data_IF_931126851114
#
_entry.id   IF_931126851114
#
_cell.length_a   1.000
_cell.length_b   1.000
_cell.length_c   1.000
_cell.angle_alpha   90.00
_cell.angle_beta   90.00
_cell.angle_gamma   90.00
#
_symmetry.space_group_name_H-M   'P 1'
#
loop_
_entity.id
_entity.type
_entity.pdbx_description
1 polymer ?
#
# COMPACT_ATOMS: atom_id res chain seq x y z
N UNK A 1 -23.22 13.99 39.66
CA UNK A 1 -22.90 13.37 38.21
C UNK A 1 -23.45 14.89 37.14
N UNK A 2 -24.47 15.87 37.54
CA UNK A 2 -24.49 16.95 36.87
C UNK A 2 -23.59 17.54 36.58
N UNK A 3 -22.69 17.82 37.67
CA UNK A 3 -21.22 18.98 37.42
C UNK A 3 -20.57 18.29 36.08
N UNK A 4 -20.07 16.90 36.08
CA UNK A 4 -19.33 16.77 35.22
C UNK A 4 -19.63 16.33 33.68
N UNK A 5 -20.84 16.29 33.54
CA UNK A 5 -21.51 16.21 32.01
C UNK A 5 -21.43 18.17 31.58
N UNK A 6 -21.54 18.74 32.28
CA UNK A 6 -21.61 20.33 32.52
C UNK A 6 -20.25 20.84 31.78
N UNK A 7 -19.39 20.32 32.46
CA UNK A 7 -18.08 20.56 32.37
C UNK A 7 -17.47 19.85 31.00
N UNK A 8 -17.64 18.57 30.55
CA UNK A 8 -17.54 17.45 28.99
C UNK A 8 -18.28 18.62 27.96
N UNK A 9 -19.35 18.85 28.48
CA UNK A 9 -20.37 19.76 26.91
C UNK A 9 -19.28 21.01 26.85
N UNK A 10 -18.47 21.74 28.05
CA UNK A 10 -18.50 22.25 27.76
C UNK A 10 -16.98 22.74 27.22
N UNK A 11 -15.74 21.59 27.40
CA UNK A 11 -14.95 20.92 27.05
C UNK A 11 -14.80 21.08 25.25
N UNK A 12 -16.14 20.25 25.26
CA UNK A 12 -16.52 19.89 24.08
C UNK A 12 -16.87 20.82 22.92
N UNK A 13 -17.70 22.05 23.43
CA UNK A 13 -17.41 23.37 22.43
C UNK A 13 -16.53 24.35 23.01
N UNK A 14 -15.47 24.47 23.09
CA UNK A 14 -14.25 24.69 22.73
C UNK A 14 -13.43 23.89 21.98
N UNK A 15 -13.14 22.71 22.15
CA UNK A 15 -13.09 21.67 21.31
C UNK A 15 -13.12 22.04 19.87
N UNK A 16 -14.67 22.29 19.56
CA UNK A 16 -15.03 22.74 18.11
C UNK A 16 -14.81 24.05 17.81
N UNK A 17 -14.81 24.82 18.70
CA UNK A 17 -14.26 26.58 18.53
C UNK A 17 -13.17 26.41 17.90
N UNK A 18 -12.35 26.02 18.82
CA UNK A 18 -10.54 26.01 18.07
C UNK A 18 -10.50 25.32 16.91
N UNK A 19 -11.55 23.85 16.58
CA UNK A 19 -11.24 23.74 15.22
C UNK A 19 -11.23 24.87 14.22
N UNK A 20 -12.81 25.24 14.61
CA UNK A 20 -12.90 25.98 13.99
C UNK A 20 -12.25 27.45 13.22
N UNK A 21 -11.03 27.82 14.37
CA UNK A 21 -10.66 28.82 14.46
C UNK A 21 -8.58 28.25 13.64
N UNK A 22 -8.75 27.19 13.93
CA UNK A 22 -7.10 26.70 13.46
C UNK A 22 -7.10 26.02 12.25
N UNK A 23 -8.32 25.65 11.82
CA UNK A 23 -8.13 24.49 10.93
C UNK A 23 -8.28 25.37 9.65
N UNK A 24 -7.55 25.09 8.62
CA UNK A 24 -7.67 25.89 7.58
C UNK A 24 -8.69 25.20 6.70
N UNK A 25 -10.12 26.23 6.36
CA UNK A 25 -10.94 25.45 5.64
C UNK A 25 -10.47 26.18 3.95
N UNK A 26 -10.08 24.69 2.98
CA UNK A 26 -10.25 25.39 2.20
C UNK A 26 -10.85 25.51 1.39
N UNK A 27 -11.36 26.44 1.19
CA UNK A 27 -12.49 27.17 0.40
C UNK A 27 -12.12 26.35 -1.63
N UNK A 28 -13.13 24.84 -1.55
CA UNK A 28 -13.21 25.04 -2.50
C UNK A 28 -14.32 25.94 -3.54
N UNK A 29 -13.78 26.26 -4.46
CA UNK A 29 -14.45 26.97 -5.15
C UNK A 29 -14.60 26.59 -6.48
N UNK A 30 -15.26 25.88 -7.07
CA UNK A 30 -15.90 25.30 -8.12
C UNK A 30 -16.18 26.85 -9.41
N UNK A 31 -15.11 27.17 -9.37
CA UNK A 31 -15.09 28.35 -10.49
C UNK A 31 -15.87 27.47 -11.85
N UNK A 32 -16.99 27.66 -12.46
CA UNK A 32 -17.43 27.40 -13.22
C UNK A 32 -17.25 27.98 -14.58
N UNK A 33 -15.90 27.80 -15.46
CA UNK A 33 -15.48 28.45 -16.48
C UNK A 33 -16.35 27.72 -17.47
N UNK A 34 -17.42 28.48 -18.55
CA UNK A 34 -17.85 28.31 -19.53
C UNK A 34 -16.78 27.92 -21.13
N UNK A 35 -17.42 27.26 -21.25
CA UNK A 35 -16.88 26.74 -22.88
C UNK A 35 -17.29 28.27 -24.09
N UNK A 36 -16.39 28.44 -24.16
CA UNK A 36 -16.37 29.58 -26.01
C UNK A 36 -16.58 28.90 -27.16
N UNK A 37 -17.86 29.02 -28.37
CA UNK A 37 -17.71 28.09 -29.34
C UNK A 37 -17.01 28.80 -30.17
N UNK A 38 -16.60 27.96 -31.45
CA UNK A 38 -15.97 28.17 -32.47
C UNK A 38 -16.11 29.93 -33.13
N UNK A 39 -15.12 29.85 -34.15
CA UNK A 39 -14.59 30.37 -35.07
C UNK A 39 -13.01 30.91 -35.75
N UNK A 40 -13.05 30.64 -36.70
CA UNK A 40 -11.36 30.66 -37.70
C UNK A 40 -11.04 32.09 -37.47
N UNK A 41 -9.26 31.90 -37.56
CA UNK A 41 -8.77 32.64 -38.63
C UNK A 41 -6.99 32.77 -38.34
N UNK A 42 -6.77 32.47 -39.63
CA UNK A 42 -4.60 32.45 -39.44
C UNK A 42 -4.09 33.98 -38.91
N UNK A 43 -2.88 33.99 -38.33
CA UNK A 43 -1.95 34.25 -38.92
C UNK A 43 -0.83 34.62 -37.50
N UNK A 44 0.41 34.71 -37.91
CA UNK A 44 1.93 34.40 -37.81
C UNK A 44 2.15 35.91 -37.14
N UNK A 45 3.00 35.73 -36.11
CA UNK A 45 4.65 36.64 -35.79
C UNK A 45 5.13 36.59 -34.38
N UNK A 46 6.36 35.91 -34.40
CA UNK A 46 7.32 35.92 -33.42
C UNK A 46 7.17 37.42 -32.87
N UNK A 47 8.16 38.06 -31.30
CA UNK A 47 9.21 37.09 -30.75
C UNK A 47 8.81 37.24 -29.23
N UNK A 48 10.09 36.32 -28.36
CA UNK A 48 10.68 37.23 -27.18
C UNK A 48 10.44 36.26 -25.95
N UNK A 49 11.67 36.11 -24.94
CA UNK A 49 11.83 35.76 -24.13
C UNK A 49 10.94 35.08 -22.82
N UNK A 50 11.61 33.81 -22.21
CA UNK A 50 11.37 33.58 -20.65
C UNK A 50 10.40 32.56 -20.56
N UNK A 51 10.49 31.45 -20.57
CA UNK A 51 9.24 30.03 -19.96
C UNK A 51 10.62 28.77 -19.91
N UNK A 52 11.02 29.11 -17.99
CA UNK A 52 11.01 28.25 -17.10
C UNK A 52 11.40 26.95 -17.30
N UNK A 53 12.24 26.33 -17.40
CA UNK A 53 12.33 24.59 -17.48
C UNK A 53 11.10 23.90 -17.20
N UNK A 54 10.52 23.18 -17.61
CA UNK A 54 9.76 21.63 -17.30
C UNK A 54 10.51 21.42 -16.05
N UNK A 55 9.79 21.97 -14.38
CA UNK A 55 10.41 21.40 -13.49
C UNK A 55 8.91 20.17 -13.13
N UNK A 56 9.60 19.23 -13.56
CA UNK A 56 9.19 17.92 -12.97
C UNK A 56 8.66 17.98 -11.63
N UNK A 57 7.10 18.15 -11.55
CA UNK A 57 7.16 18.63 -10.11
C UNK A 57 6.79 16.49 -9.63
N UNK A 58 8.41 16.39 -9.37
CA UNK A 58 8.39 15.21 -8.09
C UNK A 58 8.23 16.40 -6.61
N UNK A 59 7.08 16.66 -6.28
CA UNK A 59 7.64 17.28 -5.25
C UNK A 59 7.45 15.97 -4.19
N UNK A 60 8.62 15.39 -3.56
CA UNK A 60 8.84 14.87 -2.78
C UNK A 60 7.61 15.26 -1.39
N UNK A 61 7.01 14.47 -0.63
CA UNK A 61 6.31 14.75 0.52
C UNK A 61 7.38 14.41 1.50
N UNK A 62 8.20 14.99 2.23
CA UNK A 62 8.92 14.62 3.55
C UNK A 62 7.41 13.16 4.43
N UNK A 63 7.19 12.93 3.90
CA UNK A 63 5.36 12.13 4.43
C UNK A 63 5.37 10.85 4.28
N UNK A 64 6.79 9.79 3.10
CA UNK A 64 6.70 8.03 2.96
C UNK A 64 8.48 7.97 3.60
N UNK A 65 7.44 7.03 4.31
CA UNK A 65 8.84 6.28 5.16
C UNK A 65 9.47 4.49 4.25
N UNK A 66 10.25 4.51 3.69
CA UNK A 66 10.86 3.20 3.15
C UNK A 66 11.60 3.50 2.26
N UNK A 67 11.63 2.87 0.63
CA UNK A 67 12.04 2.74 -0.23
C UNK A 67 12.08 2.93 -1.66
N UNK A 68 12.66 3.90 -2.08
CA UNK A 68 11.89 4.39 -3.81
C UNK A 68 13.41 4.25 -4.72
N UNK A 69 13.24 3.53 -5.61
CA UNK A 69 13.89 3.96 -7.06
C UNK A 69 15.08 2.67 -6.58
N UNK A 70 15.71 1.96 -6.23
CA UNK A 70 16.39 0.94 -5.91
C UNK A 70 16.52 -0.18 -7.41
N UNK A 71 18.00 -0.71 -7.22
CA UNK A 71 17.50 -2.15 -7.96
C UNK A 71 19.01 -2.91 -7.84
N UNK A 72 18.67 -4.12 -7.76
CA UNK A 72 19.43 -5.24 -7.22
C UNK A 72 19.80 -5.33 -5.95
N UNK A 73 19.58 -4.94 -5.05
CA UNK A 73 19.39 -4.52 -3.76
C UNK A 73 18.84 -5.46 -2.54
N UNK A 74 19.80 -5.67 -1.31
CA UNK A 74 18.96 -6.36 -0.09
C UNK A 74 18.65 -5.26 0.45
N UNK A 75 17.52 -4.88 1.30
CA UNK A 75 17.09 -3.64 1.78
C UNK A 75 16.37 -4.11 3.22
N UNK A 76 16.46 -3.94 4.25
CA UNK A 76 16.14 -4.23 5.44
C UNK A 76 15.46 -3.53 6.47
N UNK A 77 14.34 -3.44 7.22
CA UNK A 77 13.99 -2.14 8.33
C UNK A 77 13.28 -3.23 9.56
N UNK A 78 14.00 -3.01 10.07
CA UNK A 78 13.63 -3.01 11.63
C UNK A 78 12.36 -2.70 12.76
N UNK A 79 11.83 -3.51 13.62
CA UNK A 79 10.87 -2.47 14.39
C UNK A 79 10.69 -1.66 14.96
N UNK A 80 11.92 -1.23 14.88
CA UNK A 80 12.23 0.05 15.70
C UNK A 80 11.92 1.41 14.93
N UNK A 81 12.11 0.84 13.34
CA UNK A 81 11.67 2.05 12.69
C UNK A 81 9.77 1.68 11.72
N UNK A 82 9.83 0.57 12.04
CA UNK A 82 8.43 0.24 11.35
C UNK A 82 7.04 1.09 12.12
N UNK A 83 7.77 0.40 13.69
CA UNK A 83 6.34 0.81 14.38
C UNK A 83 5.28 1.65 14.35
N UNK A 84 3.97 1.45 14.01
CA UNK A 84 2.80 2.09 13.63
C UNK A 84 2.90 3.22 12.40
N UNK A 85 4.24 2.95 11.49
CA UNK A 85 4.11 3.85 10.61
C UNK A 85 3.64 3.25 9.45
N UNK A 86 3.15 4.00 8.38
CA UNK A 86 2.81 3.74 6.84
C UNK A 86 4.44 3.67 6.24
N UNK A 87 4.61 2.25 5.52
CA UNK A 87 5.48 2.08 4.76
C UNK A 87 5.53 1.97 3.25
N UNK A 88 6.01 2.49 3.02
CA UNK A 88 6.25 2.58 1.27
C UNK A 88 7.57 2.05 0.13
N UNK A 89 7.05 1.11 -0.66
CA UNK A 89 8.13 0.74 -1.36
C UNK A 89 8.04 1.07 -2.77
N UNK A 90 8.87 1.51 -3.49
CA UNK A 90 8.22 2.10 -4.92
C UNK A 90 9.38 2.02 -5.98
N UNK A 91 8.89 1.88 -7.02
CA UNK A 91 10.13 2.03 -8.32
C UNK A 91 11.25 0.96 -8.02
N UNK A 92 10.75 -0.26 -7.58
CA UNK A 92 12.22 -1.31 -7.05
C UNK A 92 12.28 -2.38 -8.09
N UNK A 93 13.38 -2.44 -8.63
CA UNK A 93 13.64 -4.02 -9.69
C UNK A 93 14.53 -4.87 -8.95
N UNK A 94 14.69 -6.13 -9.33
CA UNK A 94 15.34 -6.99 -8.87
C UNK A 94 15.66 -7.16 -6.79
N UNK A 95 14.99 -6.78 -6.37
CA UNK A 95 15.44 -5.98 -5.02
C UNK A 95 14.87 -7.04 -3.49
N UNK A 96 15.32 -7.51 -2.83
CA UNK A 96 14.95 -8.19 -1.71
C UNK A 96 14.64 -7.40 -0.59
N UNK A 97 13.27 -7.61 0.15
CA UNK A 97 13.09 -6.79 1.29
C UNK A 97 12.95 -7.35 1.71
N UNK A 98 13.04 -6.92 3.46
CA UNK A 98 12.83 -7.79 4.54
C UNK A 98 12.50 -6.43 5.28
N UNK A 99 10.77 -6.51 6.06
CA UNK A 99 10.84 -5.95 7.09
C UNK A 99 10.23 -6.80 7.91
N UNK A 100 10.77 -6.45 9.41
CA UNK A 100 10.58 -7.06 10.53
C UNK A 100 10.17 -6.61 11.38
N UNK A 101 9.08 -6.20 11.67
CA UNK A 101 7.91 -5.33 12.50
C UNK A 101 6.97 -5.50 12.56
N UNK A 102 6.80 -4.63 13.28
CA UNK A 102 4.68 -4.50 13.08
C UNK A 102 4.59 -2.59 12.68
N UNK A 103 3.84 -2.73 11.35
CA UNK A 103 3.34 -1.19 10.67
C UNK A 103 2.11 -1.27 10.45
N UNK A 104 1.49 0.14 10.13
CA UNK A 104 0.21 0.42 10.13
C UNK A 104 0.08 0.07 8.68
N UNK A 105 0.70 0.47 7.33
CA UNK A 105 -0.17 0.24 6.09
C UNK A 105 1.48 -0.11 5.49
N UNK A 106 1.17 -1.32 4.88
CA UNK A 106 1.99 -1.07 3.52
C UNK A 106 1.36 -0.58 2.50
N UNK A 107 2.31 0.01 1.26
CA UNK A 107 2.37 0.19 -0.05
C UNK A 107 3.49 -0.14 -0.76
N UNK A 108 2.96 -0.91 -1.87
CA UNK A 108 3.97 -1.41 -2.87
C UNK A 108 3.60 -0.88 -3.97
N UNK A 109 3.91 -0.07 -5.09
CA UNK A 109 4.22 0.47 -5.83
C UNK A 109 5.07 0.10 -6.97
N UNK A 110 4.54 0.00 -8.36
CA UNK A 110 5.55 -0.35 -9.29
C UNK A 110 7.23 -1.22 -9.09
N UNK A 111 6.60 -2.62 -8.44
CA UNK A 111 7.65 -2.98 -8.11
C UNK A 111 8.02 -4.45 -9.58
N UNK A 112 8.92 -4.20 -9.82
CA UNK A 112 9.35 -5.45 -11.24
C UNK A 112 10.53 -6.84 -10.23
N UNK A 113 10.29 -8.00 -10.40
CA UNK A 113 11.12 -9.24 -9.99
C UNK A 113 11.93 -8.58 -8.79
N UNK A 114 10.93 -8.43 -7.19
CA UNK A 114 11.11 -8.17 -5.98
C UNK A 114 10.40 -8.96 -5.25
N UNK A 115 11.10 -9.76 -4.41
CA UNK A 115 10.62 -10.31 -2.86
C UNK A 115 10.47 -9.40 -1.74
N UNK A 116 9.01 -9.27 -1.66
CA UNK A 116 8.66 -8.52 0.19
C UNK A 116 8.66 -9.93 0.90
N UNK A 117 9.53 -9.13 2.02
CA UNK A 117 8.95 -10.33 2.97
C UNK A 117 8.67 -9.44 4.59
N UNK A 118 7.43 -9.29 4.64
CA UNK A 118 6.85 -8.43 5.82
C UNK A 118 6.08 -9.28 6.83
N UNK A 119 6.53 -8.62 8.06
CA UNK A 119 5.99 -8.89 9.51
C UNK A 119 4.24 -8.45 9.30
N UNK A 120 3.79 -8.49 10.49
CA UNK A 120 2.62 -7.88 10.26
C UNK A 120 2.10 -6.67 10.06
N UNK A 121 1.01 -6.25 9.36
CA UNK A 121 0.72 -5.13 8.78
C UNK A 121 -0.77 -4.96 9.75
N UNK A 122 -1.02 -3.92 10.57
CA UNK A 122 -1.84 -3.68 11.50
C UNK A 122 -3.22 -3.69 10.50
N UNK A 123 -3.13 -2.35 9.19
CA UNK A 123 -4.68 -2.23 8.65
C UNK A 123 -4.42 -3.32 7.48
N UNK A 124 -4.00 -2.44 6.24
CA UNK A 124 -3.96 -2.90 5.20
C UNK A 124 -2.56 -2.56 4.25
N UNK A 125 -2.41 -3.60 3.20
CA UNK A 125 -1.66 -3.79 2.17
C UNK A 125 -2.09 -3.72 0.56
N UNK A 126 -1.40 -2.70 0.27
CA UNK A 126 -1.80 -1.94 -0.82
C UNK A 126 -0.53 -2.45 -2.56
N UNK A 127 -1.21 -2.93 -3.06
CA UNK A 127 -0.24 -3.28 -4.25
C UNK A 127 -0.37 -3.08 -5.80
N UNK A 128 0.01 -2.24 -6.10
CA UNK A 128 -0.29 -1.05 -7.72
C UNK A 128 0.99 -1.89 -8.55
N UNK A 129 0.50 -1.85 -9.56
CA UNK A 129 1.47 -2.00 -10.19
C UNK A 129 2.64 -3.13 -10.46
N UNK A 130 2.75 -4.29 -9.82
CA UNK A 130 3.61 -4.85 -9.64
C UNK A 130 3.98 -6.45 -10.40
N UNK A 131 5.17 -6.74 -11.07
CA UNK A 131 5.03 -7.55 -12.34
C UNK A 131 6.30 -8.63 -11.52
N UNK A 132 5.88 -10.26 -11.81
CA UNK A 132 6.76 -11.09 -11.39
C UNK A 132 7.49 -11.00 -9.72
N UNK A 133 6.48 -10.50 -9.05
CA UNK A 133 7.15 -10.34 -7.33
C UNK A 133 6.52 -11.41 -6.87
N UNK A 134 7.41 -11.53 -5.60
CA UNK A 134 7.18 -12.45 -4.27
C UNK A 134 6.85 -12.02 -3.55
N UNK A 135 5.34 -11.50 -2.54
CA UNK A 135 5.19 -10.79 -1.16
C UNK A 135 4.46 -11.76 -0.53
N UNK A 136 5.37 -11.42 0.66
CA UNK A 136 4.48 -12.46 2.22
C UNK A 136 4.17 -11.33 2.82
N UNK A 137 2.98 -11.46 3.48
CA UNK A 137 2.17 -10.15 4.26
C UNK A 137 1.55 -11.03 4.87
N UNK A 138 1.02 -9.94 5.97
CA UNK A 138 -0.01 -10.96 6.67
C UNK A 138 -0.84 -9.24 7.53
N UNK A 139 -1.99 -9.40 6.99
CA UNK A 139 -3.08 -7.93 7.18
C UNK A 139 -4.06 -8.04 7.48
N UNK A 140 -4.89 -6.94 7.52
CA UNK A 140 -6.39 -7.43 7.79
C UNK A 140 -7.47 -6.79 6.59
N UNK A 141 -6.60 -6.10 5.67
CA UNK A 141 -7.03 -5.74 4.37
C UNK A 141 -6.41 -5.90 3.16
N UNK A 142 -6.23 -6.63 2.18
CA UNK A 142 -5.74 -6.80 0.86
C UNK A 142 -6.10 -5.61 -0.39
N UNK A 143 -5.51 -5.20 -1.11
CA UNK A 143 -6.03 -4.34 -1.59
C UNK A 143 -4.77 -4.59 -3.56
N UNK A 144 -5.14 -5.25 -4.44
CA UNK A 144 -4.18 -5.59 -5.57
C UNK A 144 -4.43 -4.96 -6.78
N UNK A 145 -3.81 -4.12 -7.54
CA UNK A 145 -4.27 -3.79 -8.65
C UNK A 145 -3.77 -3.58 -9.58
N UNK A 146 -3.64 -3.40 -11.12
CA UNK A 146 -2.81 -3.56 -12.23
C UNK A 146 -1.57 -4.13 -11.90
N UNK A 147 -1.91 -5.42 -11.48
CA UNK A 147 -0.72 -5.96 -11.36
C UNK A 147 -0.16 -7.58 -12.16
N UNK A 148 0.53 -8.25 -11.88
CA UNK A 148 0.66 -9.57 -13.23
C UNK A 148 1.84 -10.41 -12.93
N UNK A 149 1.64 -11.88 -12.29
CA UNK A 149 2.80 -12.71 -12.15
C UNK A 149 2.88 -12.48 -10.64
N UNK A 150 2.06 -12.68 -10.42
CA UNK A 150 2.51 -12.03 -8.69
C UNK A 150 2.19 -13.23 -7.65
N UNK A 151 3.21 -13.76 -6.69
CA UNK A 151 2.65 -14.92 -6.00
C UNK A 151 2.65 -14.48 -4.37
N UNK A 152 1.40 -14.51 -3.84
CA UNK A 152 0.82 -13.63 -2.48
C UNK A 152 1.26 -14.74 -1.49
N UNK A 153 2.01 -14.63 -0.54
CA UNK A 153 2.19 -15.06 0.49
C UNK A 153 0.85 -14.67 1.70
N UNK A 154 -0.29 -15.09 2.02
CA UNK A 154 -1.41 -13.95 2.57
C UNK A 154 -1.25 -14.92 4.02
N UNK A 155 -1.38 -13.59 4.51
CA UNK A 155 -2.67 -14.00 5.80
C UNK A 155 -3.65 -12.81 6.01
N UNK A 156 -4.85 -12.69 6.16
CA UNK A 156 -5.70 -11.67 5.44
C UNK A 156 -6.86 -12.05 6.20
N UNK A 157 -7.28 -10.82 7.29
CA UNK A 157 -8.41 -11.69 8.68
C UNK A 157 -9.99 -11.05 8.34
N UNK A 158 -9.82 -10.26 6.93
CA UNK A 158 -10.95 -9.35 6.59
C UNK A 158 -11.41 -10.13 5.30
N UNK A 159 -10.49 -9.04 4.06
CA UNK A 159 -10.94 -9.65 2.76
C UNK A 159 -9.83 -8.98 2.05
N UNK A 160 -9.49 -10.08 0.69
CA UNK A 160 -8.97 -9.46 -0.24
C UNK A 160 -9.52 -9.43 -1.75
N UNK A 161 -8.94 -8.20 -2.44
CA UNK A 161 -10.02 -7.69 -3.67
C UNK A 161 -8.55 -7.28 -4.66
N UNK A 162 -8.27 -8.01 -5.67
CA UNK A 162 -7.88 -7.64 -6.97
C UNK A 162 -8.91 -7.16 -8.15
N UNK A 163 -7.92 -6.33 -9.07
CA UNK A 163 -8.47 -5.74 -9.95
C UNK A 163 -7.57 -5.45 -11.14
N UNK A 164 -7.93 -5.40 -12.00
CA UNK A 164 -7.30 -5.53 -13.21
C UNK A 164 -5.82 -6.19 -13.08
N UNK A 165 -5.77 -7.54 -12.59
CA UNK A 165 -5.35 -7.92 -12.22
C UNK A 165 -4.79 -9.54 -13.06
N UNK A 166 -3.99 -10.17 -13.32
CA UNK A 166 -3.35 -11.41 -13.93
C UNK A 166 -2.34 -12.19 -13.46
N UNK A 167 -2.62 -13.98 -13.64
CA UNK A 167 -1.34 -14.33 -13.12
C UNK A 167 -1.36 -14.37 -11.51
N UNK A 168 -2.80 -14.03 -10.88
CA UNK A 168 -2.13 -14.03 -9.23
C UNK A 168 -1.92 -15.30 -8.73
N UNK A 169 -1.27 -15.92 -7.82
CA UNK A 169 -1.52 -16.91 -7.14
C UNK A 169 -1.10 -16.64 -5.79
N UNK A 170 -2.32 -16.96 -5.20
CA UNK A 170 -1.96 -17.20 -3.52
C UNK A 170 -1.86 -18.26 -2.84
N UNK A 171 -0.84 -17.84 -1.59
CA UNK A 171 -0.10 -19.23 -0.98
C UNK A 171 -0.60 -18.54 0.94
N UNK A 172 -0.44 -19.76 1.74
CA UNK A 172 -1.04 -19.75 2.95
C UNK A 172 0.64 -18.45 3.45
N UNK A 173 0.35 -17.59 4.56
CA UNK A 173 1.68 -16.69 4.77
C UNK A 173 2.13 -17.79 5.73
N UNK A 174 3.65 -17.76 5.53
CA UNK A 174 4.63 -18.93 6.00
C UNK A 174 5.68 -18.46 6.51
N UNK A 175 6.18 -17.10 6.73
CA UNK A 175 7.08 -16.19 7.19
C UNK A 175 7.43 -16.50 8.35
N UNK A 176 8.48 -16.70 9.02
CA UNK A 176 8.71 -17.10 10.40
C UNK A 176 10.44 -16.12 10.53
N UNK A 177 10.02 -15.45 11.97
CA UNK A 177 11.65 -15.01 12.39
C UNK A 177 11.17 -15.07 14.00
N UNK A 178 12.69 -14.45 14.94
CA UNK A 178 12.13 -14.60 16.59
C UNK A 178 11.16 -14.17 17.20
N UNK A 179 11.05 -12.91 16.64
CA UNK A 179 9.91 -12.19 17.46
C UNK A 179 8.30 -11.96 16.61
N UNK A 180 8.08 -12.38 15.20
CA UNK A 180 7.04 -13.18 14.91
C UNK A 180 5.74 -12.71 15.85
N UNK A 181 6.05 -13.73 16.69
CA UNK A 181 4.96 -14.30 17.53
C UNK A 181 4.41 -12.46 18.78
N UNK A 182 5.25 -11.90 18.63
CA UNK A 182 5.38 -11.03 19.67
C UNK A 182 4.81 -9.80 18.91
N UNK A 183 4.91 -10.21 17.37
CA UNK A 183 4.91 -8.87 16.33
C UNK A 183 3.08 -8.90 15.83
N UNK A 184 2.69 -10.32 15.99
CA UNK A 184 1.41 -10.46 15.75
C UNK A 184 0.37 -10.26 16.99
N UNK A 185 0.85 -10.49 18.04
CA UNK A 185 0.04 -9.96 19.14
C UNK A 185 -0.12 -8.52 19.02
N UNK A 186 1.00 -7.78 18.57
CA UNK A 186 1.37 -5.86 19.10
C UNK A 186 0.10 -5.90 17.83
N UNK A 187 0.44 -6.58 16.90
CA UNK A 187 -0.69 -5.93 15.56
C UNK A 187 -2.15 -6.24 15.41
N UNK A 188 -2.82 -6.75 16.72
CA UNK A 188 -4.00 -7.29 16.91
C UNK A 188 -4.83 -8.23 15.98
N UNK A 189 -4.12 -8.53 14.83
CA UNK A 189 -4.37 -9.62 14.04
C UNK A 189 -4.75 -11.06 14.41
N UNK A 190 -6.01 -11.23 14.24
CA UNK A 190 -6.29 -12.75 14.47
C UNK A 190 -5.83 -13.80 13.63
N UNK A 191 -5.28 -15.06 14.44
CA UNK A 191 -4.44 -15.66 13.79
C UNK A 191 -5.80 -17.14 13.20
N UNK A 192 -6.72 -16.88 14.22
CA UNK A 192 -7.78 -17.60 13.43
C UNK A 192 -8.94 -17.68 12.45
N UNK A 193 -8.63 -16.71 12.24
CA UNK A 193 -8.93 -15.51 11.30
C UNK A 193 -8.23 -15.49 9.59
N UNK A 194 -8.20 -16.31 8.64
CA UNK A 194 -7.61 -16.07 7.90
C UNK A 194 -8.03 -17.06 6.55
N UNK A 195 -8.90 -15.67 5.62
CA UNK A 195 -9.07 -15.99 4.24
C UNK A 195 -8.35 -15.73 2.87
N UNK A 196 -6.89 -16.51 3.05
CA UNK A 196 -5.95 -15.90 2.05
C UNK A 196 -6.42 -16.82 0.82
N UNK A 197 -7.30 -17.79 0.59
CA UNK A 197 -7.58 -18.61 -0.28
C UNK A 197 -8.93 -18.21 -1.20
N UNK A 198 -9.46 -17.06 -0.41
CA UNK A 198 -10.90 -16.58 -1.08
C UNK A 198 -10.26 -14.91 -1.40
N UNK A 199 -10.13 -14.32 -2.33
CA UNK A 199 -10.11 -13.41 -3.04
C UNK A 199 -11.02 -13.04 -3.71
N UNK A 200 -11.46 -11.51 -3.61
CA UNK A 200 -12.44 -11.22 -4.29
C UNK A 200 -12.15 -10.50 -5.43
N UNK A 201 -12.35 -11.08 -6.95
CA UNK A 201 -11.95 -10.08 -8.28
C UNK A 201 -13.44 -9.52 -8.77
N UNK A 202 -12.98 -7.92 -8.68
CA UNK A 202 -13.72 -6.74 -8.31
C UNK A 202 -13.96 -6.71 -9.79
N UNK A 203 -13.37 -7.08 -11.02
CA UNK A 203 -13.93 -7.06 -12.65
C UNK A 203 -14.35 -8.32 -12.69
N UNK A 204 -14.42 -9.04 -12.38
CA UNK A 204 -15.45 -10.12 -12.50
C UNK A 204 -16.61 -10.54 -12.03
N UNK A 205 -17.66 -10.13 -13.06
CA UNK A 205 -19.10 -10.37 -12.97
C UNK A 205 -19.54 -11.36 -13.00
N UNK A 206 -19.13 -12.41 -12.79
CA UNK A 206 -19.82 -14.30 -13.52
C UNK A 206 -19.49 -14.93 -11.81
N UNK A 207 -20.80 -14.88 -10.89
CA UNK A 207 -19.98 -15.25 -9.42
C UNK A 207 -20.44 -16.53 -9.30
N UNK A 208 -20.95 -17.57 -10.77
CA UNK A 208 -20.82 -19.23 -10.82
C UNK A 208 -19.71 -19.56 -11.50
N UNK A 209 -18.31 -18.71 -12.03
CA UNK A 209 -17.15 -19.60 -12.66
C UNK A 209 -16.50 -18.94 -11.47
N UNK A 210 -15.32 -19.44 -11.68
CA UNK A 210 -13.62 -18.61 -10.43
C UNK A 210 -13.62 -17.80 -11.43
N UNK A 211 -12.97 -16.73 -10.68
CA UNK A 211 -12.14 -15.52 -11.65
C UNK A 211 -10.62 -16.09 -12.48
N UNK A 212 -10.25 -16.13 -13.53
CA UNK A 212 -9.10 -16.73 -14.31
C UNK A 212 -7.90 -15.57 -13.95
N UNK A 213 -7.86 -14.47 -13.13
CA UNK A 213 -7.18 -13.82 -12.80
C UNK A 213 -6.54 -14.08 -11.36
N UNK A 214 -6.91 -14.74 -10.78
CA UNK A 214 -6.10 -15.15 -9.36
C UNK A 214 -6.37 -17.01 -9.57
N UNK A 215 -5.37 -17.50 -9.05
CA UNK A 215 -5.92 -19.21 -8.77
C UNK A 215 -4.73 -18.97 -7.14
N UNK A 216 -5.07 -20.61 -6.72
CA UNK A 216 -4.35 -20.74 -5.61
C UNK A 216 -2.95 -21.44 -5.88
N UNK A 217 -1.95 -20.85 -5.50
CA UNK A 217 -0.14 -21.62 -5.67
C UNK A 217 -0.23 -23.47 -5.53
N UNK A 218 0.06 -23.83 -5.85
CA UNK A 218 0.67 -25.53 -5.75
C UNK A 218 1.08 -25.52 -4.93
N UNK A 219 1.25 -26.62 -3.98
CA UNK A 219 1.89 -26.87 -2.81
C UNK A 219 3.34 -27.25 -3.09
N UNK A 220 3.70 -27.61 -4.16
CA UNK A 220 5.01 -27.98 -4.99
C UNK A 220 5.85 -27.10 -5.33
N UNK A 221 4.88 -25.68 -5.91
CA UNK A 221 5.69 -24.54 -6.38
C UNK A 221 5.86 -23.52 -5.07
N UNK A 222 5.40 -23.64 -3.80
CA UNK A 222 5.66 -23.09 -2.91
C UNK A 222 7.11 -22.87 -2.17
N UNK A 223 7.60 -21.85 -1.96
CA UNK A 223 8.37 -21.36 -1.00
C UNK A 223 7.95 -22.17 0.06
N UNK A 224 8.77 -22.93 0.91
CA UNK A 224 8.45 -23.52 2.24
C UNK A 224 9.31 -22.78 3.09
N UNK A 225 10.55 -22.55 2.90
CA UNK A 225 11.69 -21.62 3.86
C UNK A 225 12.07 -20.45 3.19
N UNK A 226 11.80 -19.11 3.83
CA UNK A 226 12.34 -18.03 3.61
C UNK A 226 13.63 -17.90 3.96
N UNK A 227 14.55 -18.84 4.67
CA UNK A 227 15.79 -18.73 5.60
C UNK A 227 16.72 -18.04 4.19
N UNK A 228 16.54 -18.66 3.06
CA UNK A 228 17.88 -18.27 1.72
C UNK A 228 17.46 -17.09 1.39
N UNK A 229 16.76 -15.71 1.48
CA UNK A 229 16.19 -14.78 1.19
C UNK A 229 17.18 -13.50 2.76
N UNK A 230 16.61 -14.74 3.90
CA UNK A 230 17.20 -13.93 5.29
C UNK A 230 18.72 -14.06 5.22
N UNK A 231 19.17 -14.93 4.51
CA UNK A 231 20.94 -15.02 5.01
C UNK A 231 21.13 -13.88 3.51
N UNK A 232 20.73 -13.62 2.77
CA UNK A 232 21.42 -12.44 1.89
C UNK A 232 21.33 -11.07 2.67
N UNK A 233 20.42 -10.50 3.74
CA UNK A 233 20.53 -9.75 4.55
C UNK A 233 21.78 -9.01 5.27
N UNK A 234 22.24 -8.17 4.91
CA UNK A 234 23.03 -7.95 5.84
C UNK A 234 22.98 -7.47 7.61
N UNK A 235 23.71 -8.19 8.16
CA UNK A 235 23.57 -8.65 9.62
C UNK A 235 23.87 -6.84 10.59
#
# INVERSE_FOLDING_TARGET
MRKYLGIVQNLQSKCYELEDRYVPRKKFGFTKKKLPKSDSHKQNSIDDHDGVGKVDSNKWDEKFFGFDSQNGKVLLLENDDLFQRDVALRNLKNCTIGLRGVMGTLHLTNLDNCVVLSGPVTSSVFVDKCTNCKIVAACQQLRMHTSNKCDIYLHVTSKGIVEDCSEIRTAPYNLNYDDLEKHFNMSSLDRNNNNWDCLDDFNWLAPDVPSPNWSILDAKDRVHDWKEWWSKVPS
#
